data_IF_514548172006
#
_entry.id   IF_514548172006
#
_cell.length_a   1.000
_cell.length_b   1.000
_cell.length_c   1.000
_cell.angle_alpha   90.00
_cell.angle_beta   90.00
_cell.angle_gamma   90.00
#
_symmetry.space_group_name_H-M   'P 1'
#
loop_
_entity.id
_entity.type
_entity.pdbx_description
1 polymer ?
#
# COMPACT_ATOMS: atom_id res chain seq x y z
N UNK A 1 26.81 23.70 -6.33
CA UNK A 1 25.68 23.60 -6.84
C UNK A 1 25.30 21.86 -6.33
N UNK A 2 24.10 21.77 -5.23
CA UNK A 2 23.85 20.50 -5.30
C UNK A 2 22.72 20.71 -3.91
N UNK A 3 21.57 20.92 -4.06
CA UNK A 3 20.82 20.79 -2.51
C UNK A 3 20.31 19.43 -2.71
N UNK A 4 20.40 18.78 -1.60
CA UNK A 4 19.65 17.70 -1.33
C UNK A 4 18.53 18.15 -0.32
N UNK A 5 17.57 18.22 -0.75
CA UNK A 5 16.36 18.38 -0.23
C UNK A 5 16.25 17.71 1.70
N UNK A 6 15.47 18.29 2.23
CA UNK A 6 15.16 17.83 3.69
C UNK A 6 13.98 17.16 3.64
N UNK A 7 14.18 15.80 3.29
CA UNK A 7 12.85 14.93 4.20
C UNK A 7 13.18 15.18 5.45
N UNK A 8 12.20 16.00 5.76
CA UNK A 8 11.93 15.49 7.39
C UNK A 8 10.77 14.03 8.00
N UNK A 9 11.79 12.90 7.62
CA UNK A 9 11.10 12.39 8.95
C UNK A 9 11.15 12.88 9.99
N UNK A 10 9.80 13.13 10.75
CA UNK A 10 9.99 13.68 12.22
C UNK A 10 10.17 12.07 13.09
N UNK A 11 11.30 12.27 13.34
CA UNK A 11 12.22 10.85 14.62
C UNK A 11 11.27 11.89 15.45
N UNK A 12 11.27 11.02 16.52
CA UNK A 12 10.72 11.16 17.89
C UNK A 12 11.69 11.66 18.63
N UNK A 13 11.53 12.53 19.36
CA UNK A 13 12.63 13.72 19.89
C UNK A 13 13.85 12.81 20.59
N UNK A 14 13.46 11.23 21.15
CA UNK A 14 14.30 10.90 21.48
C UNK A 14 15.67 10.28 20.57
N UNK A 15 15.77 10.43 19.56
CA UNK A 15 16.81 10.22 18.21
C UNK A 15 18.08 10.77 18.33
N UNK A 16 17.02 12.45 18.08
CA UNK A 16 18.14 13.59 18.24
C UNK A 16 18.92 13.50 18.90
N UNK A 17 19.46 12.87 20.47
CA UNK A 17 20.06 12.89 21.61
C UNK A 17 21.02 11.87 21.35
N UNK A 18 21.14 10.49 19.92
CA UNK A 18 21.86 9.73 20.39
C UNK A 18 22.68 9.23 19.09
N UNK A 19 21.89 10.42 17.93
CA UNK A 19 22.90 10.21 16.82
C UNK A 19 24.24 10.43 16.96
N UNK A 20 24.96 11.64 17.73
CA UNK A 20 26.61 11.71 17.55
C UNK A 20 27.22 10.71 17.99
N UNK A 21 26.70 9.72 18.00
CA UNK A 21 28.05 8.22 18.17
C UNK A 21 28.01 7.83 16.72
N UNK A 22 29.59 7.89 16.45
CA UNK A 22 30.16 7.13 15.12
C UNK A 22 29.38 6.02 14.40
N UNK A 23 28.48 6.22 13.80
CA UNK A 23 27.21 5.23 13.13
C UNK A 23 27.96 4.24 12.02
N UNK A 24 28.57 2.97 12.72
CA UNK A 24 29.36 2.24 12.39
C UNK A 24 28.69 0.86 11.28
N UNK A 25 28.19 2.09 10.20
CA UNK A 25 27.38 1.05 9.39
C UNK A 25 28.57 0.21 8.17
N UNK A 26 28.14 -1.11 8.12
CA UNK A 26 29.00 -2.27 7.20
C UNK A 26 28.07 -2.55 6.21
N UNK A 27 28.10 -2.76 4.92
CA UNK A 27 27.42 -3.00 3.93
C UNK A 27 28.57 -4.04 3.43
N UNK A 28 27.59 -5.19 3.27
CA UNK A 28 28.41 -6.43 2.80
C UNK A 28 27.91 -7.29 1.37
N UNK A 29 28.48 -6.43 0.45
CA UNK A 29 27.45 -7.10 -1.16
C UNK A 29 28.36 -7.95 -1.06
N UNK A 30 27.89 -9.01 -1.77
CA UNK A 30 27.83 -10.75 -2.20
C UNK A 30 27.17 -11.04 -3.23
N UNK A 31 27.41 -11.40 -4.09
CA UNK A 31 26.55 -12.96 -5.01
C UNK A 31 26.70 -14.26 -4.08
N UNK A 32 25.95 -14.60 -5.16
CA UNK A 32 25.11 -15.95 -4.64
C UNK A 32 26.26 -16.97 -3.84
N UNK A 33 26.19 -17.97 -2.99
CA UNK A 33 27.66 -18.27 -2.91
C UNK A 33 28.76 -17.91 -1.88
N UNK A 34 29.12 -16.66 -2.08
CA UNK A 34 29.64 -16.00 -1.23
C UNK A 34 30.02 -15.90 -0.08
N UNK A 35 29.41 -16.88 0.91
CA UNK A 35 29.69 -16.84 2.15
C UNK A 35 29.02 -15.58 2.98
N UNK A 36 28.11 -15.07 2.93
CA UNK A 36 27.81 -13.77 3.42
C UNK A 36 27.21 -14.84 5.20
N UNK A 37 26.43 -15.67 4.89
CA UNK A 37 25.71 -15.43 6.29
C UNK A 37 27.04 -16.41 7.16
N UNK A 38 28.04 -17.09 6.69
CA UNK A 38 29.64 -17.23 7.42
C UNK A 38 30.15 -16.30 8.13
N UNK A 39 30.35 -15.11 6.62
CA UNK A 39 31.32 -13.93 7.62
C UNK A 39 30.17 -13.04 8.51
N UNK A 40 29.08 -12.87 8.45
CA UNK A 40 27.89 -12.48 9.42
C UNK A 40 27.87 -13.39 10.51
N UNK A 41 28.11 -14.72 10.70
CA UNK A 41 28.06 -15.28 11.89
C UNK A 41 29.43 -15.56 12.87
N UNK A 42 30.27 -14.98 12.16
CA UNK A 42 32.21 -15.41 12.31
C UNK A 42 31.80 -13.88 13.01
N UNK A 43 31.38 -12.47 12.38
CA UNK A 43 31.59 -11.27 12.73
C UNK A 43 30.68 -11.19 14.14
N UNK A 44 29.62 -11.77 14.51
CA UNK A 44 28.81 -11.93 15.58
C UNK A 44 29.26 -12.21 16.96
N UNK A 45 30.16 -13.95 16.09
CA UNK A 45 30.26 -14.40 17.26
C UNK A 45 31.66 -13.67 17.64
N UNK A 46 32.40 -12.90 17.26
CA UNK A 46 33.80 -11.95 17.28
C UNK A 46 33.34 -10.69 18.51
N UNK A 47 32.26 -10.08 18.14
CA UNK A 47 31.99 -8.89 18.88
C UNK A 47 31.24 -9.63 19.88
N UNK A 48 30.47 -10.81 20.16
CA UNK A 48 30.29 -11.39 21.64
C UNK A 48 31.42 -12.03 22.21
N UNK A 49 32.19 -12.80 21.82
CA UNK A 49 33.36 -12.89 22.17
C UNK A 49 34.05 -11.91 22.94
N UNK A 50 34.59 -10.68 21.86
CA UNK A 50 35.22 -9.70 23.25
C UNK A 50 34.52 -8.93 23.89
N UNK A 51 33.28 -8.72 24.27
CA UNK A 51 32.13 -8.63 25.02
C UNK A 51 32.22 -7.02 24.90
N UNK A 52 32.41 -6.66 23.41
CA UNK A 52 31.87 -5.43 22.88
C UNK A 52 30.48 -5.45 23.00
N UNK A 53 29.64 -6.30 23.15
CA UNK A 53 28.34 -7.08 22.59
C UNK A 53 27.84 -7.69 23.41
N UNK A 54 26.55 -7.70 24.49
CA UNK A 54 26.02 -8.60 25.03
C UNK A 54 25.03 -9.51 24.05
N UNK A 55 24.97 -10.58 24.22
CA UNK A 55 23.77 -11.72 23.71
C UNK A 55 22.50 -10.52 23.60
N UNK A 56 22.23 -10.09 24.81
CA UNK A 56 20.71 -9.59 24.54
C UNK A 56 20.38 -8.22 23.72
N UNK A 57 21.88 -7.81 23.58
CA UNK A 57 21.90 -6.49 22.76
C UNK A 57 21.87 -6.63 21.52
N UNK A 58 22.11 -7.83 20.84
CA UNK A 58 21.97 -8.41 19.37
C UNK A 58 20.15 -8.31 18.91
N UNK A 59 20.26 -7.26 18.04
CA UNK A 59 19.09 -7.18 16.89
C UNK A 59 19.40 -7.94 15.42
N UNK A 60 18.84 -8.86 15.19
CA UNK A 60 19.33 -9.77 14.01
C UNK A 60 18.03 -10.41 12.92
N UNK A 61 17.79 -9.76 11.77
CA UNK A 61 16.89 -9.95 11.06
C UNK A 61 16.85 -11.07 9.65
N UNK A 62 16.20 -11.33 9.22
CA UNK A 62 16.19 -12.24 8.09
C UNK A 62 14.63 -12.68 7.45
N UNK A 63 14.65 -12.96 6.19
CA UNK A 63 13.13 -12.60 5.22
C UNK A 63 11.91 -14.41 5.71
N UNK A 64 13.20 -15.06 5.82
CA UNK A 64 12.17 -16.31 6.43
C UNK A 64 12.74 -16.82 7.94
N UNK A 65 11.87 -17.34 8.50
CA UNK A 65 11.55 -18.23 10.19
C UNK A 65 12.85 -18.94 9.61
N UNK A 66 13.42 -19.90 8.70
CA UNK A 66 13.90 -20.45 8.16
C UNK A 66 15.56 -20.50 8.65
N UNK A 67 15.70 -18.71 7.56
CA UNK A 67 17.20 -18.63 7.74
C UNK A 67 17.59 -17.95 9.22
N UNK A 68 16.37 -17.18 10.06
CA UNK A 68 16.83 -16.87 11.39
C UNK A 68 17.31 -18.17 12.09
N UNK A 69 16.47 -19.32 11.88
CA UNK A 69 17.11 -20.42 13.05
C UNK A 69 18.30 -20.49 12.55
N UNK A 70 18.62 -20.88 11.55
CA UNK A 70 19.82 -21.26 10.97
C UNK A 70 20.92 -20.49 11.42
N UNK A 71 20.81 -19.20 11.15
CA UNK A 71 21.89 -18.27 11.84
C UNK A 71 21.71 -18.04 13.28
N UNK A 72 20.80 -18.16 14.31
CA UNK A 72 21.03 -18.19 15.39
C UNK A 72 21.17 -19.90 15.85
N UNK A 73 21.22 -21.16 15.50
CA UNK A 73 22.15 -22.35 15.37
C UNK A 73 23.97 -21.84 15.21
N UNK A 74 23.53 -21.25 14.01
CA UNK A 74 25.20 -21.13 14.00
C UNK A 74 26.11 -20.59 14.79
N UNK A 75 25.65 -19.30 15.13
CA UNK A 75 25.99 -18.59 16.55
C UNK A 75 26.35 -19.29 17.44
N UNK A 76 24.98 -19.96 17.88
CA UNK A 76 25.19 -20.77 19.37
C UNK A 76 26.32 -21.64 19.14
N UNK A 77 26.45 -22.74 17.91
CA UNK A 77 26.90 -23.72 17.57
C UNK A 77 28.52 -23.04 18.03
N UNK A 78 29.06 -21.89 17.45
CA UNK A 78 30.66 -21.71 17.61
C UNK A 78 30.70 -20.90 18.62
N UNK A 79 29.79 -20.14 19.27
CA UNK A 79 29.93 -19.89 20.95
C UNK A 79 30.37 -20.94 21.52
N UNK A 80 29.62 -22.16 21.30
CA UNK A 80 30.10 -23.26 21.90
C UNK A 80 31.60 -23.87 21.41
N UNK A 81 31.49 -24.30 20.27
CA UNK A 81 33.13 -24.80 19.36
C UNK A 81 34.26 -23.90 20.35
N UNK A 82 34.08 -22.09 20.84
CA UNK A 82 35.37 -21.43 21.37
C UNK A 82 34.88 -21.51 23.20
N UNK A 83 34.48 -22.23 23.47
CA UNK A 83 34.35 -22.58 25.11
C UNK A 83 33.44 -21.73 26.06
N UNK A 84 32.78 -20.58 24.97
CA UNK A 84 31.79 -19.84 25.10
C UNK A 84 30.67 -19.86 25.93
N UNK A 85 29.95 -21.48 26.62
CA UNK A 85 28.68 -21.64 26.94
C UNK A 85 27.76 -20.64 27.41
N UNK A 86 28.45 -20.08 28.65
CA UNK A 86 27.69 -19.09 28.88
C UNK A 86 26.88 -18.34 28.11
N UNK A 87 27.77 -17.67 27.09
CA UNK A 87 27.58 -16.67 26.28
C UNK A 87 26.15 -17.27 25.17
N UNK A 88 26.75 -18.91 25.06
CA UNK A 88 25.75 -19.45 23.78
C UNK A 88 24.04 -19.41 24.71
N UNK A 89 24.33 -19.88 26.05
CA UNK A 89 23.11 -19.85 26.38
C UNK A 89 22.12 -18.51 26.71
N UNK A 90 23.27 -17.54 26.80
CA UNK A 90 22.14 -16.47 26.83
C UNK A 90 21.83 -16.02 25.73
N UNK A 91 21.82 -16.35 24.68
CA UNK A 91 22.06 -16.31 23.09
C UNK A 91 20.31 -16.32 22.85
N UNK A 92 19.56 -17.12 23.71
CA UNK A 92 18.32 -17.22 23.83
C UNK A 92 17.36 -15.70 24.32
N UNK A 93 17.96 -15.03 24.22
CA UNK A 93 17.94 -13.78 24.67
C UNK A 93 18.15 -12.34 23.72
N UNK A 94 19.03 -12.99 22.80
CA UNK A 94 18.83 -11.96 21.30
C UNK A 94 17.50 -12.02 20.45
N UNK A 95 17.49 -11.05 20.29
CA UNK A 95 16.35 -10.86 19.29
C UNK A 95 16.61 -10.85 17.55
N UNK A 96 16.81 -12.57 17.17
CA UNK A 96 16.92 -13.14 15.91
C UNK A 96 15.66 -13.52 15.62
N UNK A 97 15.14 -13.31 14.11
CA UNK A 97 13.76 -13.59 14.06
C UNK A 97 13.60 -12.73 12.16
N UNK A 98 11.93 -13.29 11.65
CA UNK A 98 12.01 -11.89 10.76
C UNK A 98 11.50 -11.29 11.32
N UNK A 99 11.53 -10.01 10.37
CA UNK A 99 10.86 -8.33 10.91
C UNK A 99 9.91 -8.85 11.66
N UNK A 100 8.40 -9.44 11.03
CA UNK A 100 7.41 -9.20 11.48
C UNK A 100 7.68 -10.05 12.62
N UNK A 101 8.29 -11.42 13.01
CA UNK A 101 8.27 -11.76 14.60
C UNK A 101 9.04 -10.62 15.34
N UNK A 102 9.77 -9.93 15.06
CA UNK A 102 10.79 -8.79 16.11
C UNK A 102 9.86 -7.70 16.07
N UNK A 103 9.43 -7.42 15.25
CA UNK A 103 7.80 -6.58 15.82
C UNK A 103 7.14 -6.95 16.44
N UNK A 104 6.61 -7.93 16.50
CA UNK A 104 5.81 -8.69 17.40
C UNK A 104 6.01 -8.26 18.94
N UNK A 105 7.51 -9.13 19.20
CA UNK A 105 8.18 -8.98 20.03
C UNK A 105 8.64 -7.46 20.79
N UNK A 106 9.05 -7.04 19.62
CA UNK A 106 8.92 -5.34 20.40
C UNK A 106 7.91 -4.59 20.75
N UNK A 107 6.44 -4.46 20.11
CA UNK A 107 5.55 -4.23 19.89
C UNK A 107 4.48 -5.05 21.67
N UNK A 108 5.07 -6.38 21.78
CA UNK A 108 4.66 -6.75 23.34
C UNK A 108 5.60 -6.21 24.41
N UNK A 109 6.47 -5.96 24.29
CA UNK A 109 7.41 -5.59 25.02
C UNK A 109 7.43 -4.04 25.96
N UNK A 110 6.76 -3.10 24.34
CA UNK A 110 6.82 -2.05 25.06
C UNK A 110 5.04 -1.48 24.93
N UNK A 111 4.49 -2.51 25.01
CA UNK A 111 3.04 -2.23 24.94
C UNK A 111 2.12 -1.73 25.26
N UNK A 112 2.81 -1.04 27.03
CA UNK A 112 2.10 -0.40 27.88
C UNK A 112 2.79 1.50 27.81
N UNK A 113 4.06 1.32 27.23
CA UNK A 113 4.36 2.99 26.76
C UNK A 113 3.49 3.17 25.15
N UNK A 114 2.92 2.83 23.80
CA UNK A 114 2.82 2.29 23.46
C UNK A 114 1.15 2.58 23.41
N UNK A 115 0.67 2.37 24.69
CA UNK A 115 -0.98 2.94 24.90
C UNK A 115 -1.55 1.52 24.30
N UNK A 116 -1.15 0.43 23.94
CA UNK A 116 -1.80 -1.29 23.71
C UNK A 116 -1.73 -2.23 24.33
N UNK A 117 -2.55 -3.15 24.48
CA UNK A 117 -2.49 -4.22 24.60
C UNK A 117 -1.14 -4.94 25.02
N UNK A 118 -0.88 -5.63 25.97
CA UNK A 118 0.17 -6.72 25.82
C UNK A 118 0.25 -8.01 25.03
N UNK A 119 -1.24 -8.43 25.00
CA UNK A 119 -1.87 -9.41 24.64
C UNK A 119 -1.57 -8.88 22.64
N UNK A 120 -0.58 -9.09 21.59
CA UNK A 120 -0.85 -8.79 20.63
C UNK A 120 -0.94 -9.89 20.31
N UNK A 121 -2.29 -10.05 19.01
CA UNK A 121 -2.46 -11.01 18.63
C UNK A 121 -2.90 -10.94 16.95
N UNK A 122 -2.17 -11.78 16.00
CA UNK A 122 -1.89 -11.08 14.87
C UNK A 122 -3.16 -11.57 14.11
N UNK A 123 -3.34 -10.88 13.12
CA UNK A 123 -4.70 -11.18 12.36
C UNK A 123 -4.45 -12.02 11.45
N UNK A 124 -5.08 -12.71 11.30
CA UNK A 124 -5.04 -14.04 9.84
C UNK A 124 -5.20 -13.07 9.15
N UNK A 125 -4.32 -13.03 7.51
CA UNK A 125 -5.05 -12.88 6.29
C UNK A 125 -6.23 -12.78 5.51
N UNK A 126 -6.69 -14.30 6.27
CA UNK A 126 -8.08 -14.75 5.28
C UNK A 126 -9.40 -13.82 6.73
N UNK A 127 -8.69 -13.55 7.80
CA UNK A 127 -9.76 -12.39 8.63
C UNK A 127 -9.94 -10.92 8.04
N UNK A 128 -8.97 -10.90 7.17
CA UNK A 128 -9.07 -9.12 6.98
C UNK A 128 -10.32 -9.11 6.25
N UNK A 129 -11.00 -9.66 5.44
CA UNK A 129 -12.55 -9.87 4.72
C UNK A 129 -13.56 -9.23 5.57
N UNK A 130 -13.55 -10.27 6.77
CA UNK A 130 -14.24 -10.31 7.62
C UNK A 130 -14.32 -8.93 8.77
N UNK A 131 -12.78 -8.58 9.13
CA UNK A 131 -12.80 -7.65 10.34
C UNK A 131 -13.17 -5.85 9.75
N UNK A 132 -12.97 -6.21 8.02
CA UNK A 132 -13.28 -4.89 7.37
C UNK A 132 -14.35 -4.53 6.99
N UNK A 133 -14.98 -5.39 7.11
CA UNK A 133 -17.14 -5.78 6.87
C UNK A 133 -17.34 -5.37 8.14
N UNK A 134 -17.19 -5.93 9.15
CA UNK A 134 -17.51 -5.98 10.49
C UNK A 134 -17.55 -4.38 10.98
N UNK A 135 -15.64 -3.27 10.89
CA UNK A 135 -15.54 -2.22 10.60
C UNK A 135 -16.28 -1.49 10.02
N UNK A 136 -16.42 -1.62 8.53
CA UNK A 136 -17.29 -0.56 7.87
C UNK A 136 -18.84 -0.84 8.16
N UNK A 137 -19.59 -1.97 8.55
CA UNK A 137 -20.67 -2.23 9.67
C UNK A 137 -21.13 -0.63 10.37
N UNK A 138 -20.06 -0.74 11.27
CA UNK A 138 -20.40 0.25 12.07
C UNK A 138 -19.86 1.82 12.20
N UNK A 139 -19.09 1.90 10.84
CA UNK A 139 -19.19 3.69 10.54
C UNK A 139 -20.30 3.86 9.79
N UNK A 140 -21.02 3.07 8.77
CA UNK A 140 -21.73 3.13 7.34
C UNK A 140 -22.89 3.01 7.86
N UNK A 141 -24.00 3.97 7.72
CA UNK A 141 -25.67 4.15 7.18
C UNK A 141 -26.13 3.51 6.19
N UNK A 142 -27.23 3.37 6.04
CA UNK A 142 -27.88 2.30 5.17
C UNK A 142 -28.00 3.85 4.24
N UNK A 143 -28.29 5.10 4.53
CA UNK A 143 -28.74 6.40 3.88
C UNK A 143 -27.29 6.36 2.63
N UNK A 144 -26.47 6.70 3.54
CA UNK A 144 -25.14 6.50 3.07
C UNK A 144 -24.90 5.46 1.97
N UNK A 145 -24.98 4.31 2.20
CA UNK A 145 -24.90 2.95 1.31
C UNK A 145 -25.45 2.80 0.04
N UNK A 146 -27.00 3.73 0.28
CA UNK A 146 -27.71 3.91 -0.74
C UNK A 146 -27.14 5.40 -1.83
N UNK A 147 -26.91 5.92 -1.57
CA UNK A 147 -26.25 7.22 -1.87
C UNK A 147 -24.97 6.80 -3.00
N UNK A 148 -24.01 5.99 -2.23
CA UNK A 148 -22.60 5.45 -2.73
C UNK A 148 -23.25 4.18 -3.98
N UNK A 149 -24.22 3.62 -3.74
CA UNK A 149 -24.50 2.60 -4.79
C UNK A 149 -24.97 3.27 -5.54
N UNK A 150 -26.13 4.58 -5.36
CA UNK A 150 -26.53 4.94 -6.64
C UNK A 150 -25.35 5.49 -7.56
N UNK A 151 -24.55 6.37 -6.86
CA UNK A 151 -23.36 6.74 -7.37
C UNK A 151 -22.08 5.76 -8.26
N UNK A 152 -22.22 4.27 -7.39
CA UNK A 152 -21.68 3.87 -8.43
C UNK A 152 -22.08 3.09 -8.97
N UNK A 153 -23.54 3.09 -9.30
CA UNK A 153 -24.19 2.83 -10.55
C UNK A 153 -23.89 3.82 -12.12
N UNK A 154 -24.47 4.98 -11.48
CA UNK A 154 -24.01 6.41 -12.05
C UNK A 154 -22.42 6.37 -12.99
N UNK A 155 -21.78 5.80 -12.27
CA UNK A 155 -20.15 5.44 -12.50
C UNK A 155 -19.98 4.22 -13.15
N UNK A 156 -20.83 3.25 -13.26
CA UNK A 156 -20.63 2.07 -13.95
C UNK A 156 -19.68 1.07 -12.95
N UNK A 157 -19.54 1.73 -12.07
CA UNK A 157 -18.59 0.99 -10.85
C UNK A 157 -20.12 0.29 -10.07
N UNK A 158 -20.61 -0.53 -10.96
CA UNK A 158 -21.42 -1.40 -10.35
C UNK A 158 -21.40 -2.99 -10.64
N UNK A 159 -21.09 -3.38 -9.75
CA UNK A 159 -20.75 -5.46 -9.68
C UNK A 159 -21.49 -5.62 -10.66
N UNK A 160 -22.83 -5.21 -11.56
CA UNK A 160 -23.51 -6.19 -11.87
C UNK A 160 -22.87 -6.39 -13.28
N UNK A 161 -22.33 -5.56 -14.28
CA UNK A 161 -21.72 -5.78 -15.09
C UNK A 161 -20.24 -5.84 -15.67
N UNK A 162 -19.13 -6.11 -14.70
CA UNK A 162 -17.51 -5.82 -14.94
C UNK A 162 -17.63 -6.99 -14.31
N UNK A 163 -18.36 -7.35 -12.71
CA UNK A 163 -17.38 -8.74 -12.03
C UNK A 163 -16.36 -8.05 -11.05
N UNK A 164 -15.83 -6.70 -11.02
CA UNK A 164 -14.29 -5.88 -10.34
C UNK A 164 -14.69 -4.89 -10.22
N UNK A 165 -15.89 -4.27 -9.95
CA UNK A 165 -15.83 -2.91 -9.22
C UNK A 165 -17.05 -3.10 -8.49
N UNK A 166 -16.54 -2.95 -7.36
CA UNK A 166 -17.33 -2.96 -6.16
C UNK A 166 -17.19 -1.58 -5.06
N UNK A 167 -17.51 -0.70 -5.37
CA UNK A 167 -16.62 0.42 -4.21
C UNK A 167 -16.32 -0.40 -2.85
N UNK A 168 -16.96 -1.27 -2.15
CA UNK A 168 -16.32 -1.78 -1.07
C UNK A 168 -15.20 -2.60 -0.77
N UNK A 169 -14.40 -2.59 -2.03
CA UNK A 169 -13.15 -3.22 -2.32
C UNK A 169 -12.36 -1.85 -2.76
N UNK A 170 -12.91 -1.16 -3.22
CA UNK A 170 -12.40 -0.18 -3.81
C UNK A 170 -11.50 0.77 -2.02
N UNK A 171 -12.68 1.02 -1.27
CA UNK A 171 -12.36 1.27 -0.12
C UNK A 171 -11.68 0.44 0.72
N UNK A 172 -11.92 -0.60 0.70
CA UNK A 172 -10.49 -1.40 1.55
C UNK A 172 -8.85 -1.12 1.00
N UNK A 173 -8.95 -1.53 0.05
CA UNK A 173 -7.67 -0.78 -0.94
C UNK A 173 -6.84 0.45 -0.65
N UNK A 174 -7.75 1.47 -0.57
CA UNK A 174 -7.87 2.72 0.43
C UNK A 174 -6.78 2.78 1.50
N UNK A 175 -7.81 1.45 2.63
CA UNK A 175 -7.92 1.57 3.71
C UNK A 175 -6.74 0.56 3.77
N UNK A 176 -6.23 -0.20 3.70
CA UNK A 176 -4.84 -1.09 3.69
C UNK A 176 -3.54 0.01 2.99
N UNK A 177 -3.92 0.41 1.97
CA UNK A 177 -2.79 2.07 1.46
C UNK A 177 -2.84 3.12 2.42
N UNK A 178 -4.04 3.26 3.32
CA UNK A 178 -3.28 4.45 4.40
C UNK A 178 -2.73 3.32 5.83
N UNK A 179 -3.22 3.05 5.83
CA UNK A 179 -2.46 1.97 6.99
C UNK A 179 -1.24 1.65 6.42
N UNK A 180 -0.78 0.97 5.29
CA UNK A 180 0.74 0.57 5.13
C UNK A 180 1.82 1.33 5.19
N UNK A 181 1.28 3.13 4.90
CA UNK A 181 2.19 4.33 4.82
C UNK A 181 1.68 5.19 5.70
N UNK A 182 0.77 4.50 6.84
CA UNK A 182 0.71 5.79 8.25
C UNK A 182 0.16 6.87 7.79
N UNK A 183 -0.46 6.86 6.74
CA UNK A 183 -1.36 8.13 6.19
C UNK A 183 -2.55 8.75 7.13
N UNK A 184 -2.37 9.93 7.51
CA UNK A 184 -2.98 10.41 8.57
C UNK A 184 -4.49 11.11 7.49
N UNK A 185 -5.32 11.46 8.34
CA UNK A 185 -6.55 11.71 8.14
C UNK A 185 -6.47 13.21 6.68
N UNK A 186 -5.51 13.92 7.32
CA UNK A 186 -5.02 15.42 6.60
C UNK A 186 -4.52 14.76 4.70
N UNK A 187 -3.69 13.41 4.84
CA UNK A 187 -3.08 13.25 3.70
C UNK A 187 -4.71 12.89 2.99
N UNK A 188 -5.71 12.09 3.59
CA UNK A 188 -6.60 11.49 2.77
C UNK A 188 -7.72 12.58 2.43
N UNK A 189 -7.64 13.66 3.07
CA UNK A 189 -8.53 14.94 2.68
C UNK A 189 -8.30 15.22 1.58
N UNK A 190 -6.65 15.65 1.61
CA UNK A 190 -6.54 16.05 0.29
C UNK A 190 -5.75 15.48 -0.71
N UNK A 191 -6.10 14.07 -0.71
CA UNK A 191 -6.35 12.92 -1.85
C UNK A 191 -7.35 12.86 -2.34
N UNK A 192 -8.74 13.30 -1.36
CA UNK A 192 -9.88 13.33 -2.11
C UNK A 192 -10.09 14.81 -2.84
N UNK A 193 -9.84 15.81 -2.81
CA UNK A 193 -9.97 16.98 -2.95
C UNK A 193 -8.86 16.93 -3.86
N UNK A 194 -7.97 16.42 -4.56
CA UNK A 194 -7.00 16.45 -5.41
C UNK A 194 -7.84 14.95 -6.91
N UNK A 195 -8.25 14.20 -6.25
CA UNK A 195 -9.11 12.95 -7.33
C UNK A 195 -10.68 13.87 -7.58
N UNK A 196 -11.08 15.13 -6.93
CA UNK A 196 -12.68 15.39 -7.26
C UNK A 196 -12.01 16.44 -8.24
N UNK A 197 -10.86 17.31 -7.96
CA UNK A 197 -10.84 18.67 -8.89
C UNK A 197 -9.91 17.83 -10.29
N UNK A 198 -9.29 16.82 -10.14
CA UNK A 198 -9.15 16.07 -11.27
C UNK A 198 -10.14 15.42 -12.28
N UNK A 199 -11.44 15.15 -11.44
CA UNK A 199 -12.24 14.53 -11.78
C UNK A 199 -13.18 15.34 -12.47
N UNK A 200 -13.56 16.16 -12.12
CA UNK A 200 -13.83 17.65 -12.47
C UNK A 200 -13.44 18.41 -13.85
N UNK A 201 -12.08 17.97 -13.99
CA UNK A 201 -11.31 18.57 -15.42
C UNK A 201 -12.13 17.68 -16.18
N UNK A 202 -12.40 16.70 -16.09
CA UNK A 202 -13.30 15.46 -17.43
C UNK A 202 -14.69 15.67 -17.62
N UNK A 203 -15.36 16.22 -16.66
CA UNK A 203 -16.59 16.52 -16.51
C UNK A 203 -17.22 18.05 -17.58
N UNK A 204 -16.21 18.57 -17.03
CA UNK A 204 -16.13 19.99 -18.24
C UNK A 204 -15.14 20.07 -19.27
N UNK A 205 -15.58 20.16 -20.24
CA UNK A 205 -15.43 20.14 -21.60
C UNK A 205 -13.73 21.60 -21.45
N UNK A 206 -12.69 21.46 -22.43
CA UNK A 206 -11.63 22.39 -22.43
C UNK A 206 -11.83 23.64 -22.24
N UNK A 207 -11.03 24.63 -21.86
CA UNK A 207 -11.19 26.00 -21.94
C UNK A 207 -11.98 26.58 -22.74
N UNK A 208 -12.31 27.67 -23.11
CA UNK A 208 -13.23 28.13 -24.50
C UNK A 208 -14.49 27.95 -24.47
N UNK A 209 -15.03 26.99 -23.94
CA UNK A 209 -16.60 26.49 -24.32
C UNK A 209 -17.87 27.29 -23.36
N UNK A 210 -17.96 28.37 -23.56
CA UNK A 210 -18.62 29.70 -22.90
C UNK A 210 -20.35 29.08 -22.42
N UNK A 211 -20.88 27.91 -23.44
CA UNK A 211 -22.59 27.97 -23.36
C UNK A 211 -22.37 26.70 -22.20
N UNK A 212 -21.35 26.05 -21.22
CA UNK A 212 -21.43 25.34 -20.49
C UNK A 212 -22.62 25.58 -19.21
N UNK A 213 -22.83 26.90 -18.53
CA UNK A 213 -23.78 26.91 -18.40
C UNK A 213 -25.25 26.76 -18.45
N UNK A 214 -26.47 26.04 -17.03
CA UNK A 214 -27.39 25.70 -17.04
C UNK A 214 -27.54 25.17 -18.52
N UNK A 215 -26.98 24.08 -19.01
CA UNK A 215 -27.56 22.92 -19.72
C UNK A 215 -27.74 21.80 -19.31
N UNK A 216 -29.90 21.75 -19.38
CA UNK A 216 -30.79 20.23 -18.96
C UNK A 216 -30.15 19.16 -19.67
N UNK A 217 -30.28 18.29 -19.31
CA UNK A 217 -29.68 16.72 -19.14
C UNK A 217 -30.31 16.73 -20.93
N UNK A 218 -31.31 17.12 -21.50
CA UNK A 218 -31.51 16.82 -23.13
C UNK A 218 -30.16 17.63 -23.86
N UNK A 219 -29.78 18.78 -23.06
CA UNK A 219 -28.82 19.23 -23.66
C UNK A 219 -27.24 18.82 -23.74
N UNK A 220 -27.41 17.87 -22.57
CA UNK A 220 -26.10 17.05 -22.37
C UNK A 220 -26.50 15.76 -23.43
N UNK A 221 -27.32 15.08 -23.66
CA UNK A 221 -27.30 14.15 -24.35
C UNK A 221 -27.48 14.49 -26.21
N UNK A 222 -27.94 15.78 -26.49
CA UNK A 222 -27.56 16.20 -27.83
C UNK A 222 -26.26 16.13 -28.13
N UNK A 223 -25.75 16.80 -27.03
CA UNK A 223 -24.44 17.21 -27.02
C UNK A 223 -23.13 16.10 -27.35
N UNK A 224 -23.58 15.17 -26.07
CA UNK A 224 -23.00 14.17 -26.12
C UNK A 224 -23.58 12.67 -27.84
N UNK A 225 -24.15 12.64 -28.57
CA UNK A 225 -24.63 11.89 -29.22
C UNK A 225 -23.65 13.12 -30.27
N UNK A 226 -23.35 13.92 -30.55
CA UNK A 226 -23.16 14.96 -31.53
C UNK A 226 -21.35 14.18 -31.46
N UNK A 227 -20.73 14.40 -30.15
CA UNK A 227 -19.37 13.66 -30.25
C UNK A 227 -19.04 12.75 -30.32
N UNK A 228 -19.93 11.93 -29.91
CA UNK A 228 -20.24 10.51 -30.47
C UNK A 228 -20.25 10.06 -32.08
N UNK A 229 -20.98 10.85 -32.65
CA UNK A 229 -21.16 10.79 -34.26
C UNK A 229 -19.59 11.46 -34.59
N UNK A 230 -19.16 12.52 -34.17
CA UNK A 230 -17.53 12.99 -35.18
C UNK A 230 -16.98 12.18 -34.18
N UNK A 231 -16.76 11.20 -33.65
CA UNK A 231 -16.03 10.64 -33.13
C UNK A 231 -15.89 9.32 -33.69
N UNK A 232 -16.61 8.22 -34.14
CA UNK A 232 -17.15 7.31 -34.87
C UNK A 232 -16.95 7.22 -35.79
N UNK A 233 -17.40 8.87 -36.41
CA UNK A 233 -16.61 9.22 -38.50
C UNK A 233 -15.32 9.51 -37.74
N UNK A 234 -14.74 9.74 -37.30
CA UNK A 234 -13.16 9.94 -37.16
C UNK A 234 -12.71 8.89 -37.12
N UNK A 235 -12.87 7.54 -36.08
CA UNK A 235 -12.38 6.21 -35.71
C UNK A 235 -12.83 5.28 -37.47
N UNK A 236 -13.54 5.12 -37.72
CA UNK A 236 -13.98 4.50 -39.05
C UNK A 236 -13.36 5.25 -40.04
N UNK A 237 -12.66 6.45 -40.16
CA UNK A 237 -11.93 7.07 -41.66
C UNK A 237 -10.49 7.12 -41.23
N UNK A 238 -10.22 6.54 -39.93
CA UNK A 238 -8.39 6.59 -39.59
C UNK A 238 -8.15 5.39 -40.89
N UNK A 239 -6.99 5.41 -40.40
CA UNK A 239 -6.17 4.57 -41.64
C UNK A 239 -5.82 3.03 -40.15
N UNK A 240 -5.53 3.15 -39.21
CA UNK A 240 -5.12 1.82 -37.92
C UNK A 240 -6.52 1.34 -38.07
N UNK A 241 -6.41 -0.05 -38.76
CA UNK A 241 -7.53 -0.83 -38.89
C UNK A 241 -7.14 -1.99 -37.65
N UNK A 242 -6.57 -1.86 -36.27
CA UNK A 242 -6.41 -2.77 -35.55
C UNK A 242 -7.81 -3.41 -34.64
N UNK A 243 -7.93 -4.55 -34.49
CA UNK A 243 -9.30 -5.39 -33.42
C UNK A 243 -9.73 -4.05 -32.65
N UNK A 244 -8.64 -3.55 -31.80
CA UNK A 244 -9.04 -2.70 -30.65
C UNK A 244 -9.73 -1.36 -31.31
N UNK A 245 -9.41 -0.52 -31.77
CA UNK A 245 -9.76 0.16 -32.83
C UNK A 245 -11.02 0.27 -33.06
N UNK A 246 -11.51 -0.99 -34.09
CA UNK A 246 -12.79 -1.35 -34.21
C UNK A 246 -13.84 -1.99 -33.32
N UNK A 247 -13.32 -2.87 -32.32
CA UNK A 247 -13.96 -2.97 -30.80
C UNK A 247 -14.99 -1.35 -30.31
N UNK A 248 -13.81 -0.92 -29.82
CA UNK A 248 -13.88 0.67 -29.57
C UNK A 248 -15.22 1.39 -30.89
N UNK A 249 -15.17 1.58 -31.45
CA UNK A 249 -15.59 1.89 -32.66
C UNK A 249 -17.31 1.80 -32.60
N UNK A 250 -17.38 0.03 -32.60
CA UNK A 250 -19.10 -0.78 -32.43
C UNK A 250 -19.31 -0.27 -30.85
N UNK A 251 -18.56 -0.10 -29.67
CA UNK A 251 -19.20 0.24 -28.39
C UNK A 251 -19.45 1.40 -28.48
N UNK A 252 -18.88 2.69 -29.15
CA UNK A 252 -19.27 3.98 -29.14
C UNK A 252 -20.81 4.24 -30.08
N UNK A 253 -20.86 3.07 -31.02
CA UNK A 253 -22.24 3.18 -31.98
C UNK A 253 -23.03 2.70 -31.67
N UNK A 254 -22.81 1.51 -30.31
CA UNK A 254 -23.85 0.69 -29.54
C UNK A 254 -24.30 1.85 -28.46
N UNK A 255 -23.87 2.29 -27.98
CA UNK A 255 -23.72 4.10 -27.24
C UNK A 255 -24.69 5.21 -27.47
N UNK A 256 -24.33 5.34 -28.73
CA UNK A 256 -24.96 6.12 -29.58
C UNK A 256 -26.31 5.93 -29.91
N UNK A 257 -26.37 4.50 -30.04
CA UNK A 257 -27.77 4.09 -30.66
C UNK A 257 -28.91 4.07 -29.62
N UNK A 258 -28.18 3.64 -27.88
CA UNK A 258 -28.60 3.67 -27.28
C UNK A 258 -29.47 4.87 -26.54
N UNK A 259 -28.66 6.23 -26.68
CA UNK A 259 -28.56 7.32 -26.69
C UNK A 259 -30.24 8.13 -27.09
N UNK A 260 -29.56 7.74 -29.07
CA UNK A 260 -30.83 8.13 -29.61
C UNK A 260 -32.13 7.78 -29.32
N UNK A 261 -32.21 6.07 -28.58
CA UNK A 261 -33.53 5.87 -28.36
C UNK A 261 -34.05 6.21 -26.95
N UNK A 262 -33.36 7.61 -26.16
CA UNK A 262 -33.97 8.03 -25.45
C UNK A 262 -33.64 7.23 -24.07
N UNK A 263 -33.00 5.54 -24.64
CA UNK A 263 -32.77 4.88 -23.22
C UNK A 263 -31.75 5.83 -22.39
N UNK A 264 -31.46 5.29 -20.81
CA UNK A 264 -30.53 5.77 -19.96
C UNK A 264 -29.71 5.25 -20.55
N UNK A 265 -28.32 6.22 -20.78
CA UNK A 265 -27.15 5.89 -20.47
C UNK A 265 -26.84 5.48 -18.81
N UNK A 266 -27.08 3.81 -18.62
CA UNK A 266 -27.14 3.19 -17.44
C UNK A 266 -28.40 3.15 -16.82
#
# INVERSE_FOLDING_TARGET
MNSCASNEIAYLPFFEKHCTQNMNVKIISAGAGSGKTYRLTSELVEFLKSGDVRPSGVIATTFTKKAAAELHERVRTRLIEEGLSSKANELGHAMIGTVHSLGVKLLSRFALEAGISPNVDIIAEEDEQLFFSQSLATVMTNERVSQIEALAAKLSQSAAETGSNDWRQMLKDITVLARANDFGTDVLLSSKQASISEFEKFLYPEEGDEEFVDMDAHSWNSRLSELLERTVERLNQNEDSTKKTRDVAEDLQKLLFKLKRGEQLI
#
